data_IF_794158985742
#
_entry.id   IF_794158985742
#
_cell.length_a   1.000
_cell.length_b   1.000
_cell.length_c   1.000
_cell.angle_alpha   90.00
_cell.angle_beta   90.00
_cell.angle_gamma   90.00
#
_symmetry.space_group_name_H-M   'P 1'
#
loop_
_entity.id
_entity.type
_entity.pdbx_description
1 polymer ?
#
# COMPACT_ATOMS: atom_id res chain seq x y z
N UNK A 1 9.94 -3.36 -19.80
CA UNK A 1 9.05 -2.06 -19.14
C UNK A 1 9.61 -1.85 -17.92
N UNK A 2 9.19 -0.55 -17.29
CA UNK A 2 9.24 0.00 -16.58
C UNK A 2 8.32 0.38 -15.71
N UNK A 3 8.32 -0.47 -14.19
CA UNK A 3 7.00 -0.04 -13.59
C UNK A 3 7.61 1.04 -12.26
N UNK A 4 6.81 1.80 -12.12
CA UNK A 4 6.86 3.14 -11.65
C UNK A 4 6.15 3.37 -10.48
N UNK A 5 6.75 3.04 -9.25
CA UNK A 5 6.01 3.84 -7.81
C UNK A 5 5.63 5.48 -8.34
N UNK A 6 4.43 5.58 -7.94
CA UNK A 6 4.15 7.24 -7.75
C UNK A 6 4.07 7.67 -6.56
N UNK A 7 3.82 6.85 -5.77
CA UNK A 7 3.31 7.24 -4.49
C UNK A 7 2.22 6.98 -4.03
N UNK A 8 2.40 6.91 -2.35
CA UNK A 8 0.97 6.93 -1.65
C UNK A 8 -0.09 7.81 -2.12
N UNK A 9 0.47 8.84 -2.06
CA UNK A 9 -0.92 10.26 -2.36
C UNK A 9 0.08 11.40 -3.05
N UNK A 10 -0.42 12.24 -3.14
CA UNK A 10 -0.15 13.77 -3.86
C UNK A 10 1.27 14.00 -3.23
N UNK A 11 2.21 14.74 -4.32
CA UNK A 11 3.04 15.17 -3.46
C UNK A 11 4.35 14.19 -3.16
N UNK A 12 4.10 12.84 -3.42
CA UNK A 12 4.95 11.98 -2.92
C UNK A 12 5.49 11.33 -3.79
N UNK A 13 5.57 11.87 -4.90
CA UNK A 13 6.80 11.37 -6.47
C UNK A 13 7.86 11.51 -6.49
N UNK A 14 8.65 10.75 -6.83
CA UNK A 14 10.06 10.55 -6.73
C UNK A 14 10.50 11.26 -7.96
N UNK A 15 11.59 12.34 -7.93
CA UNK A 15 12.33 12.68 -8.84
C UNK A 15 12.54 11.95 -10.26
N UNK A 16 13.00 10.79 -9.98
CA UNK A 16 13.17 9.48 -10.52
C UNK A 16 11.79 9.17 -11.63
N UNK A 17 10.88 8.60 -10.75
CA UNK A 17 9.39 8.26 -11.18
C UNK A 17 8.92 9.32 -12.19
N UNK A 18 8.84 10.95 -11.64
CA UNK A 18 8.48 11.74 -12.42
C UNK A 18 9.67 11.79 -13.89
N UNK A 19 10.68 11.18 -14.06
CA UNK A 19 11.73 11.65 -15.13
C UNK A 19 11.26 10.31 -16.06
N UNK A 20 10.94 9.37 -15.53
CA UNK A 20 10.72 8.15 -16.06
C UNK A 20 9.15 8.15 -16.99
N UNK A 21 8.70 8.75 -16.61
CA UNK A 21 7.09 9.25 -16.75
C UNK A 21 7.05 10.54 -17.62
N UNK A 22 8.13 11.51 -17.83
CA UNK A 22 7.83 12.42 -18.75
C UNK A 22 8.52 11.75 -19.80
N UNK A 23 9.64 10.71 -19.91
CA UNK A 23 9.89 10.27 -21.02
C UNK A 23 9.27 8.81 -21.95
N UNK A 24 8.11 8.91 -21.00
CA UNK A 24 7.47 7.97 -21.40
C UNK A 24 6.62 8.16 -22.94
N UNK A 25 6.48 7.07 -23.67
CA UNK A 25 5.57 7.72 -24.75
C UNK A 25 3.79 6.30 -24.82
N UNK A 26 4.18 5.58 -23.71
CA UNK A 26 3.20 4.50 -23.46
C UNK A 26 3.07 4.19 -22.28
N UNK A 27 1.87 4.55 -21.60
CA UNK A 27 1.86 4.31 -20.15
C UNK A 27 0.18 3.73 -19.68
N UNK A 28 0.14 2.61 -18.89
CA UNK A 28 -0.36 2.09 -18.19
C UNK A 28 -0.86 2.34 -17.09
N UNK A 29 -1.77 2.66 -16.27
CA UNK A 29 -2.04 2.56 -14.82
C UNK A 29 -3.02 2.33 -14.49
N UNK A 30 -3.64 2.73 -13.38
CA UNK A 30 -5.34 2.99 -13.18
C UNK A 30 -5.41 3.84 -12.42
N UNK A 31 -6.63 4.60 -12.64
CA UNK A 31 -7.60 6.07 -13.00
C UNK A 31 -6.64 6.77 -11.67
N UNK A 32 -6.49 6.26 -10.40
CA UNK A 32 -5.76 6.95 -9.43
C UNK A 32 -4.29 6.99 -9.49
N UNK A 33 -3.70 6.17 -10.21
CA UNK A 33 -2.19 6.30 -10.15
C UNK A 33 -1.92 7.36 -11.91
N UNK A 34 -2.59 7.54 -12.21
CA UNK A 34 -2.95 8.28 -13.91
C UNK A 34 -2.95 9.32 -13.01
N UNK A 35 -3.60 10.09 -12.52
CA UNK A 35 -4.79 11.28 -11.48
C UNK A 35 -3.45 11.69 -10.93
N UNK A 36 -2.43 11.35 -10.17
CA UNK A 36 -1.64 11.80 -9.56
C UNK A 36 -0.14 11.86 -9.84
N UNK A 37 -0.02 11.67 -11.33
CA UNK A 37 0.89 12.10 -12.50
C UNK A 37 0.92 12.39 -13.44
N UNK A 38 -0.69 13.47 -13.62
CA UNK A 38 -1.24 13.67 -14.52
C UNK A 38 0.04 14.86 -15.12
N UNK A 39 0.24 16.07 -14.51
CA UNK A 39 1.09 16.95 -14.48
C UNK A 39 2.96 16.85 -15.48
N UNK A 40 2.66 15.44 -14.99
CA UNK A 40 4.21 14.76 -15.56
C UNK A 40 4.36 13.93 -16.83
N UNK A 41 2.59 13.76 -17.39
CA UNK A 41 2.68 13.07 -18.41
C UNK A 41 3.07 14.46 -19.76
N UNK A 42 4.08 13.32 -20.59
CA UNK A 42 4.46 14.60 -21.57
C UNK A 42 3.57 14.36 -22.86
N UNK A 43 2.90 15.77 -23.46
CA UNK A 43 2.44 15.91 -24.37
C UNK A 43 2.30 14.78 -25.49
N UNK A 44 1.11 13.83 -25.81
CA UNK A 44 1.53 12.85 -26.84
C UNK A 44 1.43 11.40 -26.50
N UNK A 45 1.98 11.36 -24.89
CA UNK A 45 2.00 10.26 -24.53
C UNK A 45 1.00 9.07 -25.09
N UNK A 46 0.66 8.33 -25.13
CA UNK A 46 -0.35 7.42 -25.09
C UNK A 46 -0.56 6.45 -23.49
N UNK A 47 -2.18 7.37 -22.96
CA UNK A 47 -2.17 6.45 -21.64
C UNK A 47 -3.17 5.88 -21.51
N UNK A 48 -3.13 5.02 -21.19
CA UNK A 48 -4.66 3.90 -21.11
C UNK A 48 -4.12 3.46 -19.64
N UNK A 49 -5.86 3.35 -19.31
CA UNK A 49 -6.02 2.92 -17.92
C UNK A 49 -6.23 1.09 -17.86
N UNK A 50 -5.46 0.76 -16.66
CA UNK A 50 -5.56 -1.08 -16.54
C UNK A 50 -7.03 -1.68 -16.46
N UNK A 51 -7.42 -2.22 -17.20
CA UNK A 51 -8.79 -2.84 -17.04
C UNK A 51 -8.44 -4.04 -17.05
N UNK A 52 -8.12 -4.99 -17.32
CA UNK A 52 -6.95 -6.40 -16.75
C UNK A 52 -5.87 -6.65 -16.49
N UNK A 53 -5.42 -6.75 -15.00
CA UNK A 53 -4.24 -6.51 -14.28
C UNK A 53 -2.93 -7.82 -15.15
N UNK A 54 -3.94 -8.57 -15.55
CA UNK A 54 -3.43 -10.01 -15.92
C UNK A 54 -2.50 -10.38 -17.59
N UNK A 55 -3.22 -8.92 -18.33
CA UNK A 55 -2.55 -8.80 -19.75
C UNK A 55 -1.22 -7.94 -19.56
N UNK A 56 -0.85 -6.88 -18.50
CA UNK A 56 0.31 -6.31 -18.00
C UNK A 56 1.31 -7.29 -18.44
N UNK A 57 2.11 -8.28 -18.31
CA UNK A 57 3.17 -9.31 -18.85
C UNK A 57 3.07 -9.47 -20.52
N UNK A 58 1.95 -9.09 -20.71
CA UNK A 58 2.09 -8.45 -22.27
C UNK A 58 2.44 -7.60 -23.50
N UNK A 59 2.63 -6.80 -22.26
CA UNK A 59 2.86 -5.17 -22.61
C UNK A 59 4.37 -5.30 -23.28
N UNK A 60 4.36 -4.18 -24.58
CA UNK A 60 5.49 -4.31 -25.00
C UNK A 60 6.39 -3.42 -24.22
N UNK A 61 7.67 -3.82 -24.69
CA UNK A 61 9.00 -3.30 -23.15
C UNK A 61 9.09 -2.16 -23.47
N UNK A 62 8.85 -1.44 -24.05
CA UNK A 62 8.96 0.17 -23.97
C UNK A 62 7.41 0.54 -23.18
N UNK A 63 6.55 -0.16 -22.34
CA UNK A 63 5.74 0.21 -21.62
C UNK A 63 6.29 0.89 -20.06
N UNK A 64 5.20 2.04 -19.92
CA UNK A 64 5.34 2.16 -18.42
C UNK A 64 4.18 1.95 -17.62
N UNK A 65 4.47 1.58 -16.14
CA UNK A 65 3.45 0.82 -15.74
C UNK A 65 3.23 1.27 -14.37
N UNK A 66 2.72 2.36 -14.20
CA UNK A 66 2.51 3.27 -12.93
C UNK A 66 1.45 1.88 -11.88
N UNK A 67 2.62 2.51 -10.65
CA UNK A 67 1.99 1.50 -9.69
C UNK A 67 1.98 2.37 -8.46
N UNK A 68 0.52 2.70 -7.44
CA UNK A 68 0.43 3.25 -6.66
C UNK A 68 0.98 3.21 -5.71
N UNK A 69 1.88 3.82 -4.54
CA UNK A 69 2.97 3.58 -3.22
C UNK A 69 4.15 3.16 -4.14
N UNK A 70 4.33 2.15 -3.57
CA UNK A 70 5.86 1.07 -4.23
C UNK A 70 5.46 0.19 -4.96
N UNK A 71 6.42 0.20 -6.04
CA UNK A 71 5.71 -1.27 -6.37
C UNK A 71 6.17 -2.66 -5.85
N UNK A 72 6.92 -2.19 -5.10
CA UNK A 72 7.33 -4.07 -4.20
C UNK A 72 6.68 -4.20 -2.72
N UNK A 73 5.99 -3.69 -2.06
CA UNK A 73 5.35 -3.73 -1.17
C UNK A 73 4.11 -4.10 -1.19
N UNK A 74 3.26 -4.20 -1.98
CA UNK A 74 2.14 -5.03 -2.48
C UNK A 74 1.27 -4.64 -3.70
N UNK A 75 2.70 -4.07 -4.37
CA UNK A 75 2.00 -3.75 -6.15
C UNK A 75 2.33 -3.99 -7.13
N UNK A 76 2.94 -3.44 -8.13
CA UNK A 76 3.25 -4.27 -9.82
C UNK A 76 4.63 -4.71 -9.79
N UNK A 77 4.88 -4.60 -8.88
CA UNK A 77 6.47 -5.09 -9.10
C UNK A 77 6.73 -6.57 -9.19
N UNK A 78 6.03 -7.53 -9.29
CA UNK A 78 5.97 -8.94 -9.82
C UNK A 78 6.40 -9.00 -10.99
N UNK A 79 5.72 -7.77 -12.18
CA UNK A 79 6.20 -7.67 -13.28
C UNK A 79 7.07 -7.60 -13.67
N UNK A 80 7.97 -8.36 -14.96
CA UNK A 80 9.32 -8.21 -15.71
C UNK A 80 9.56 -7.03 -15.90
N UNK A 81 10.89 -6.63 -16.21
CA UNK A 81 10.81 -5.29 -15.98
C UNK A 81 12.02 -4.11 -14.64
N UNK A 82 12.35 -3.11 -15.13
CA UNK A 82 13.17 -2.28 -14.35
C UNK A 82 11.66 -1.62 -13.63
N UNK A 83 12.35 -2.05 -12.03
CA UNK A 83 11.25 -1.42 -11.28
C UNK A 83 11.97 0.11 -10.57
N UNK A 84 11.23 1.00 -10.76
CA UNK A 84 11.15 2.49 -10.15
C UNK A 84 10.52 2.82 -8.93
N UNK A 85 11.26 3.04 -7.44
CA UNK A 85 10.28 2.63 -6.14
C UNK A 85 9.68 4.18 -6.13
N UNK A 86 8.74 3.73 -5.16
CA UNK A 86 8.15 5.15 -4.74
C UNK A 86 8.06 5.12 -3.45
N UNK A 87 7.34 6.26 -2.78
CA UNK A 87 6.93 6.09 -1.73
C UNK A 87 5.60 5.51 -1.25
N UNK A 88 5.71 4.28 -0.42
CA UNK A 88 4.62 3.37 0.02
C UNK A 88 3.42 3.97 1.02
N UNK A 89 2.34 3.30 1.25
CA UNK A 89 1.84 3.15 2.32
C UNK A 89 2.45 3.24 3.83
N UNK A 90 3.07 1.87 3.94
CA UNK A 90 3.43 1.64 4.64
C UNK A 90 4.84 3.19 5.38
N UNK A 91 5.92 3.16 4.82
CA UNK A 91 6.12 4.53 4.71
C UNK A 91 5.91 5.53 5.40
N UNK A 92 4.58 5.92 4.77
CA UNK A 92 3.59 6.61 5.06
C UNK A 92 3.40 7.06 6.66
N UNK A 93 2.58 5.67 6.32
CA UNK A 93 2.09 5.16 8.12
C UNK A 93 2.87 5.13 9.07
N UNK A 94 4.00 4.73 8.98
CA UNK A 94 5.13 5.04 10.04
C UNK A 94 5.87 6.44 10.42
N UNK A 95 5.48 6.88 9.38
CA UNK A 95 5.98 8.88 9.28
C UNK A 95 5.04 9.42 10.31
N UNK A 96 3.72 8.76 10.27
CA UNK A 96 2.30 9.34 10.77
C UNK A 96 2.49 9.20 12.48
N UNK A 97 2.45 7.60 12.11
CA UNK A 97 2.30 7.00 13.84
C UNK A 97 4.03 7.15 14.73
N UNK A 98 4.64 7.83 14.30
CA UNK A 98 6.27 7.90 14.46
C UNK A 98 6.62 6.23 14.77
N UNK A 99 5.97 5.81 14.38
CA UNK A 99 6.86 3.90 14.32
C UNK A 99 8.24 3.92 13.48
N UNK A 100 8.88 3.24 13.94
CA UNK A 100 10.41 3.17 13.16
C UNK A 100 10.46 1.59 11.87
N UNK A 101 10.12 1.94 10.58
CA UNK A 101 9.90 0.97 10.03
C UNK A 101 10.44 -0.45 10.44
N UNK A 102 11.98 -0.56 10.81
CA UNK A 102 12.61 -1.85 11.68
C UNK A 102 11.99 -2.21 12.67
N UNK A 103 10.67 -1.98 12.76
CA UNK A 103 9.74 -2.75 13.81
C UNK A 103 8.69 -3.51 12.92
N UNK A 104 8.34 -2.84 11.72
CA UNK A 104 7.14 -3.31 11.00
C UNK A 104 7.22 -4.28 9.80
N UNK A 105 6.82 -5.46 9.98
CA UNK A 105 6.59 -6.56 9.55
C UNK A 105 5.30 -6.55 8.20
N UNK A 106 5.62 -5.94 6.81
CA UNK A 106 4.21 -5.88 6.45
C UNK A 106 3.69 -7.43 5.56
N UNK A 107 2.45 -7.82 6.19
CA UNK A 107 1.93 -8.70 5.78
C UNK A 107 1.02 -9.10 4.64
N UNK A 108 1.11 -9.44 3.44
CA UNK A 108 -0.39 -9.27 2.26
C UNK A 108 -1.50 -9.95 2.83
N UNK A 109 -2.98 -9.71 2.62
CA UNK A 109 -3.96 -10.16 3.11
C UNK A 109 -4.99 -10.08 1.85
N UNK A 110 -4.89 -9.80 0.87
CA UNK A 110 -5.32 -9.31 -0.46
C UNK A 110 -5.63 -10.32 -1.32
N UNK A 111 -6.63 -10.54 -1.69
CA UNK A 111 -7.02 -11.62 -2.73
C UNK A 111 -7.19 -13.27 -2.41
N UNK A 112 -6.74 -13.46 -1.01
CA UNK A 112 -7.01 -14.50 -0.51
C UNK A 112 -7.60 -14.91 1.04
N UNK A 113 -8.10 -15.64 1.35
CA UNK A 113 -8.85 -15.43 2.70
C UNK A 113 -7.56 -15.09 3.94
N UNK A 114 -7.64 -14.19 4.61
CA UNK A 114 -6.55 -14.10 5.33
C UNK A 114 -5.93 -14.96 6.10
N UNK A 115 -4.88 -15.57 6.55
CA UNK A 115 -4.43 -16.37 6.95
C UNK A 115 -3.59 -15.42 8.33
N UNK A 116 -4.36 -15.67 9.71
CA UNK A 116 -3.87 -15.48 11.11
C UNK A 116 -2.71 -15.23 11.18
N UNK A 117 -2.18 -16.49 11.39
CA UNK A 117 -0.99 -17.38 11.81
C UNK A 117 0.28 -16.44 11.90
N UNK A 118 0.42 -16.08 10.35
CA UNK A 118 1.74 -15.23 10.40
C UNK A 118 1.97 -13.58 11.41
N UNK A 119 0.30 -13.24 10.97
CA UNK A 119 0.12 -12.23 12.22
C UNK A 119 0.52 -12.12 13.22
N UNK A 120 -0.09 -13.86 14.16
CA UNK A 120 -0.31 -13.55 15.43
C UNK A 120 1.50 -13.49 15.53
N UNK A 121 2.01 -14.78 14.74
CA UNK A 121 3.61 -14.92 15.38
C UNK A 121 4.44 -13.33 15.32
N UNK A 122 4.09 -12.52 14.31
CA UNK A 122 4.88 -11.76 14.56
C UNK A 122 4.75 -10.12 16.08
N UNK A 123 3.18 -10.43 16.23
CA UNK A 123 3.04 -9.56 16.90
C UNK A 123 3.05 -10.47 18.53
N UNK A 124 3.58 -11.58 17.69
CA UNK A 124 3.62 -12.57 19.67
C UNK A 124 5.34 -12.50 19.79
N UNK A 125 6.24 -11.68 18.45
CA UNK A 125 7.66 -11.50 18.75
C UNK A 125 7.52 -10.25 18.97
N UNK A 126 6.80 -9.40 19.64
CA UNK A 126 6.55 -7.77 19.90
C UNK A 126 6.98 -7.28 18.67
N UNK A 127 6.68 -7.58 17.24
CA UNK A 127 6.57 -6.80 16.51
C UNK A 127 5.19 -6.34 15.81
N UNK A 128 5.73 -4.71 15.23
CA UNK A 128 4.27 -4.02 14.76
C UNK A 128 4.04 -4.86 12.99
N UNK A 129 2.86 -5.62 12.90
CA UNK A 129 2.39 -5.83 11.79
C UNK A 129 1.60 -4.83 10.89
N UNK A 130 1.76 -4.29 9.17
CA UNK A 130 1.56 -3.61 8.51
C UNK A 130 0.45 -4.33 7.78
N UNK A 131 -0.64 -4.10 7.62
CA UNK A 131 -1.45 -5.19 6.53
C UNK A 131 -2.70 -4.12 5.35
N UNK A 132 -2.55 -4.04 4.28
CA UNK A 132 -3.43 -3.70 3.50
C UNK A 132 -4.69 -4.31 3.50
N UNK A 133 -5.98 -3.57 3.68
CA UNK A 133 -7.41 -4.30 4.08
C UNK A 133 -8.02 -3.83 3.10
N UNK A 134 -9.45 -4.26 2.92
CA UNK A 134 -10.17 -4.11 1.73
C UNK A 134 -11.51 -4.57 3.07
N UNK A 135 -12.60 -3.98 2.34
CA UNK A 135 -13.90 -4.38 3.10
C UNK A 135 -14.46 -6.44 3.27
N UNK A 136 -13.44 -7.20 2.68
CA UNK A 136 -13.24 -8.17 2.70
C UNK A 136 -12.65 -8.88 3.22
N UNK A 137 -11.85 -8.21 4.54
CA UNK A 137 -10.95 -8.37 5.64
C UNK A 137 -11.68 -8.97 6.87
N UNK A 138 -11.70 -9.67 7.76
CA UNK A 138 -12.10 -9.57 8.65
C UNK A 138 -11.17 -9.45 10.03
N UNK A 139 -11.38 -7.72 10.01
CA UNK A 139 -10.23 -7.25 10.79
C UNK A 139 -10.86 -7.58 11.97
N UNK A 140 -12.13 -7.65 12.61
CA UNK A 140 -12.78 -8.04 14.23
C UNK A 140 -12.37 -9.28 14.56
N UNK A 141 -12.45 -10.36 13.59
CA UNK A 141 -11.83 -11.55 13.89
C UNK A 141 -10.47 -11.19 13.87
N UNK A 142 -9.64 -11.05 13.32
CA UNK A 142 -8.41 -11.10 13.66
C UNK A 142 -8.14 -10.06 15.38
N UNK A 143 -8.64 -9.29 15.22
CA UNK A 143 -8.65 -8.63 16.83
C UNK A 143 -9.08 -9.46 17.74
N UNK A 144 -10.35 -10.32 18.11
CA UNK A 144 -11.17 -11.14 19.04
C UNK A 144 -9.82 -12.47 18.79
N UNK A 145 -9.26 -13.15 17.99
CA UNK A 145 -8.45 -14.04 17.92
C UNK A 145 -7.02 -13.81 18.38
N UNK A 146 -6.60 -12.19 18.40
CA UNK A 146 -5.49 -11.70 19.29
C UNK A 146 -5.67 -11.74 20.40
N UNK A 147 -7.07 -11.56 21.17
CA UNK A 147 -7.32 -11.48 22.48
C UNK A 147 -7.75 -12.49 22.84
N UNK A 148 -7.80 -13.33 22.04
CA UNK A 148 -8.14 -14.80 22.88
C UNK A 148 -6.57 -15.85 22.90
N UNK A 149 -5.69 -14.87 22.44
CA UNK A 149 -4.33 -15.58 22.42
C UNK A 149 -3.52 -14.85 23.34
N UNK A 150 -4.21 -13.72 24.18
CA UNK A 150 -3.38 -12.94 25.48
C UNK A 150 -2.05 -11.64 24.05
N UNK A 151 -2.91 -11.43 23.10
CA UNK A 151 -1.80 -11.17 22.22
C UNK A 151 -2.31 -9.46 22.08
N UNK A 152 -2.70 -8.86 23.25
CA UNK A 152 -3.38 -7.57 23.10
C UNK A 152 -2.62 -6.29 22.17
N UNK A 153 -2.72 -6.17 21.60
CA UNK A 153 -1.96 -4.68 21.17
C UNK A 153 -2.88 -3.21 20.75
N UNK A 154 -2.29 -2.42 20.31
CA UNK A 154 -2.61 -1.21 19.89
C UNK A 154 -3.09 -1.58 18.02
N UNK A 155 -4.31 -0.74 17.64
CA UNK A 155 -4.34 -1.00 16.44
C UNK A 155 -4.61 0.42 16.02
N UNK A 156 -4.20 0.75 14.60
CA UNK A 156 -4.51 2.02 14.03
C UNK A 156 -4.64 1.78 12.68
N UNK A 157 -5.76 2.14 12.53
CA UNK A 157 -6.56 2.18 11.26
C UNK A 157 -6.27 3.61 10.44
N UNK A 158 -5.36 3.70 9.06
CA UNK A 158 -5.17 4.68 8.26
C UNK A 158 -5.55 4.93 6.93
N UNK A 159 -6.74 5.33 6.68
CA UNK A 159 -7.40 5.63 5.41
C UNK A 159 -6.99 6.94 4.98
N UNK A 160 -6.95 7.20 3.52
CA UNK A 160 -6.15 8.41 2.26
C UNK A 160 -5.19 8.72 2.88
N UNK A 161 -4.42 7.96 3.05
CA UNK A 161 -2.94 8.81 3.32
C UNK A 161 -2.54 9.42 2.22
N UNK A 162 -2.03 10.55 2.57
CA UNK A 162 -1.24 11.55 1.37
C UNK A 162 -2.28 12.35 0.97
N UNK A 163 -3.87 11.77 1.06
CA UNK A 163 -5.29 13.14 0.41
C UNK A 163 -5.31 14.12 1.58
N UNK A 164 -6.44 14.82 0.95
CA UNK A 164 -6.82 16.00 1.93
C UNK A 164 -7.63 15.05 3.10
N UNK A 165 -8.43 14.12 2.56
CA UNK A 165 -9.39 13.59 3.80
C UNK A 165 -8.33 12.11 4.31
N UNK A 166 -7.25 12.47 4.66
CA UNK A 166 -6.47 11.44 5.65
C UNK A 166 -7.17 11.28 6.72
N UNK A 167 -6.96 10.07 7.03
CA UNK A 167 -7.64 10.09 8.64
C UNK A 167 -7.04 8.43 8.91
N UNK A 168 -6.82 9.12 10.78
CA UNK A 168 -6.25 7.84 11.72
C UNK A 168 -6.68 7.52 12.39
N UNK A 169 -7.30 6.26 12.91
CA UNK A 169 -8.52 6.04 14.21
C UNK A 169 -7.41 5.01 14.31
N UNK A 170 -7.64 5.62 16.03
CA UNK A 170 -6.80 4.88 17.01
C UNK A 170 -7.47 3.79 18.20
N UNK A 171 -7.32 2.52 18.37
CA UNK A 171 -7.61 1.58 19.45
C UNK A 171 -7.18 0.89 19.88
N UNK A 172 -7.97 -0.54 20.10
CA UNK A 172 -6.69 -1.95 20.77
C UNK A 172 -7.56 -2.99 20.19
N UNK A 173 -6.91 -4.24 20.23
CA UNK A 173 -7.53 -5.55 19.61
C UNK A 173 -9.29 -5.50 20.88
N UNK A 174 -8.92 -5.16 22.09
CA UNK A 174 -9.66 -5.38 22.60
C UNK A 174 -11.31 -4.70 22.41
N UNK A 175 -11.04 -3.27 21.16
CA UNK A 175 -11.80 -2.26 21.09
C UNK A 175 -11.50 -1.15 19.65
N UNK A 176 -11.34 -2.58 18.77
CA UNK A 176 -10.67 -2.15 17.34
C UNK A 176 -11.63 -0.71 16.76
N UNK A 177 -11.06 0.26 16.08
CA UNK A 177 -11.88 1.34 15.53
C UNK A 177 -12.57 0.15 13.93
N UNK A 178 -13.34 1.22 13.77
CA UNK A 178 -14.39 0.56 12.85
C UNK A 178 -13.21 0.78 11.24
N UNK A 179 -12.78 0.09 10.54
CA UNK A 179 -12.67 -0.28 9.03
C UNK A 179 -13.83 0.23 8.56
N UNK A 180 -13.61 0.51 6.70
CA UNK A 180 -14.76 1.01 5.85
C UNK A 180 -13.71 1.40 4.48
N UNK A 181 -13.76 0.24 3.33
CA UNK A 181 -13.05 0.33 2.16
C UNK A 181 -11.62 -0.14 2.28
N UNK A 182 -10.93 0.64 1.65
CA UNK A 182 -9.32 0.12 1.43
C UNK A 182 -8.94 0.79 2.29
N UNK A 183 -8.29 -0.31 3.36
CA UNK A 183 -7.04 1.26 4.13
C UNK A 183 -5.94 0.57 4.66
N UNK A 184 -5.02 1.39 5.06
CA UNK A 184 -3.78 0.74 5.90
C UNK A 184 -4.09 0.41 7.11
N UNK A 185 -3.91 -0.75 8.05
CA UNK A 185 -3.71 -1.02 9.07
C UNK A 185 -2.46 -1.79 9.88
N UNK A 186 -1.86 -0.57 10.94
CA UNK A 186 -1.11 -1.13 12.14
C UNK A 186 -1.44 -1.61 13.05
N UNK A 187 -0.82 -3.07 13.79
CA UNK A 187 -0.96 -3.88 14.93
C UNK A 187 0.15 -3.99 15.67
N UNK A 188 0.09 -3.31 16.84
CA UNK A 188 1.78 -3.71 17.48
C UNK A 188 1.81 -2.80 18.76
N UNK A 189 2.46 -2.39 19.47
CA UNK A 189 3.12 -1.61 20.21
C UNK A 189 3.27 -0.27 19.59
N UNK A 190 2.20 0.73 19.55
CA UNK A 190 2.05 1.63 18.62
C UNK A 190 2.43 2.93 19.87
N UNK A 191 2.17 2.81 21.01
CA UNK A 191 2.03 4.01 22.27
C UNK A 191 1.05 4.74 22.27
N UNK A 192 0.15 4.69 22.47
CA UNK A 192 -1.22 5.68 22.10
C UNK A 192 -1.92 5.41 23.39
#
# INVERSE_FOLDING_TARGET
MKIVGVGAGPGMLTQEAARAIRMARLIYGSTRAIDLVREEIGPGCNVRVIENYRELRELPAEAVILSTGDPMLSGLGYLDGEVVPGISSMQVACARLKISQLKVVPITVHGRRMDPEPILEEVGRGRCVFLLVDDSTDLLGLCRLLEERDLSRDVAILTDLGYPDEEIRKGTTARPPRSGGLASVMIGDLGF
#
